data_IF_386723121832
#
_entry.id   IF_386723121832
#
_cell.length_a   1.000
_cell.length_b   1.000
_cell.length_c   1.000
_cell.angle_alpha   90.00
_cell.angle_beta   90.00
_cell.angle_gamma   90.00
#
_symmetry.space_group_name_H-M   'P 1'
#
loop_
_entity.id
_entity.type
_entity.pdbx_description
1 polymer ?
#
# COMPACT_ATOMS: atom_id res chain seq x y z
N UNK A 1 -32.72 -3.78 50.17
CA UNK A 1 -33.61 -3.09 49.29
C UNK A 1 -32.47 -3.01 47.97
N UNK A 2 -32.52 -3.36 46.93
CA UNK A 2 -31.37 -3.40 45.72
C UNK A 2 -31.04 -1.98 44.84
N UNK A 3 -29.62 -2.08 45.42
CA UNK A 3 -29.45 -0.92 44.19
C UNK A 3 -29.42 -1.23 42.67
N UNK A 4 -30.47 -0.16 42.42
CA UNK A 4 -30.60 0.11 40.82
C UNK A 4 -29.82 1.36 40.59
N UNK A 5 -28.70 1.63 40.74
CA UNK A 5 -27.88 2.64 39.61
C UNK A 5 -28.30 2.65 38.48
N UNK A 6 -29.16 3.04 37.50
CA UNK A 6 -28.99 2.84 36.58
C UNK A 6 -27.81 3.54 35.59
N UNK A 7 -26.86 2.60 35.26
CA UNK A 7 -25.50 2.86 34.65
C UNK A 7 -25.69 2.87 32.99
N UNK A 8 -26.34 4.37 32.90
CA UNK A 8 -26.39 4.73 31.29
C UNK A 8 -25.20 4.76 30.77
N UNK A 9 -25.10 3.53 29.94
CA UNK A 9 -24.36 2.95 29.05
C UNK A 9 -24.17 4.13 28.21
N UNK A 10 -22.86 4.98 27.78
CA UNK A 10 -22.80 6.11 26.58
C UNK A 10 -22.12 4.96 25.77
N UNK A 11 -23.08 5.13 24.55
CA UNK A 11 -22.63 4.71 23.46
C UNK A 11 -21.19 5.36 23.19
N UNK A 12 -19.94 4.00 22.94
CA UNK A 12 -18.91 3.81 22.63
C UNK A 12 -18.66 4.45 21.34
N UNK A 13 -18.44 6.18 21.21
CA UNK A 13 -18.15 6.84 20.04
C UNK A 13 -17.12 6.12 19.11
N UNK A 14 -17.36 5.45 18.09
CA UNK A 14 -16.62 5.24 16.83
C UNK A 14 -15.89 6.41 16.45
N UNK A 15 -14.36 6.18 16.75
CA UNK A 15 -13.37 7.20 16.21
C UNK A 15 -13.11 6.77 14.70
N UNK A 16 -13.74 7.00 13.29
CA UNK A 16 -13.35 6.13 12.10
C UNK A 16 -13.36 7.85 11.31
N UNK A 17 -11.95 7.85 11.05
CA UNK A 17 -11.69 8.75 10.06
C UNK A 17 -12.36 9.05 8.71
N UNK A 18 -13.18 9.83 8.59
CA UNK A 18 -13.67 10.23 7.24
C UNK A 18 -12.25 10.16 6.73
N UNK A 19 -12.51 9.39 5.12
CA UNK A 19 -12.17 9.51 3.89
C UNK A 19 -11.36 10.80 3.47
N UNK A 20 -10.05 11.08 3.07
CA UNK A 20 -10.03 12.43 2.28
C UNK A 20 -10.98 12.49 0.85
N UNK A 21 -11.51 13.99 0.65
CA UNK A 21 -11.95 14.28 -0.51
C UNK A 21 -10.67 13.89 -1.51
N UNK A 22 -11.11 13.28 -2.94
CA UNK A 22 -10.32 12.78 -4.09
C UNK A 22 -9.12 13.54 -4.41
N UNK A 23 -9.74 14.79 -4.79
CA UNK A 23 -8.28 15.97 -4.43
C UNK A 23 -7.37 15.97 -3.59
N UNK A 24 -6.97 15.54 -2.21
CA UNK A 24 -6.61 15.70 -0.95
C UNK A 24 -5.99 14.46 -0.87
N UNK A 25 -6.24 12.95 -1.06
CA UNK A 25 -6.01 11.55 -1.23
C UNK A 25 -4.68 11.69 -2.30
N UNK A 26 -3.73 10.82 -1.63
CA UNK A 26 -2.55 10.19 -2.39
C UNK A 26 -3.43 9.38 -3.76
N UNK A 27 -2.62 10.24 -4.62
CA UNK A 27 -2.73 9.47 -5.99
C UNK A 27 -2.27 8.00 -6.26
N UNK A 28 -2.34 6.88 -6.02
CA UNK A 28 -1.95 6.07 -5.93
C UNK A 28 -2.28 4.69 -7.32
N UNK A 29 -0.38 4.35 -7.53
CA UNK A 29 -0.35 3.43 -8.70
C UNK A 29 0.39 1.88 -8.05
N UNK A 30 -0.44 0.75 -8.74
CA UNK A 30 -0.14 -1.06 -8.07
C UNK A 30 0.96 -1.60 -8.79
N UNK A 31 1.82 -2.04 -8.40
CA UNK A 31 3.00 -2.68 -8.70
C UNK A 31 2.46 -4.24 -8.80
N UNK A 32 2.56 -4.68 -9.78
CA UNK A 32 2.74 -6.24 -9.68
C UNK A 32 3.76 -7.49 -9.60
N UNK A 33 4.56 -7.38 -8.48
CA UNK A 33 6.05 -8.29 -8.59
C UNK A 33 5.83 -9.37 -8.24
N UNK A 34 6.63 -10.25 -9.42
CA UNK A 34 6.98 -11.66 -9.08
C UNK A 34 7.94 -11.93 -8.37
N UNK A 35 8.36 -13.36 -7.66
CA UNK A 35 9.17 -13.87 -7.10
C UNK A 35 9.93 -13.23 -6.47
N UNK A 36 9.83 -12.22 -5.13
CA UNK A 36 10.29 -11.54 -4.48
C UNK A 36 9.33 -11.40 -2.97
N UNK A 37 10.04 -11.12 -1.70
CA UNK A 37 10.27 -10.53 -0.99
C UNK A 37 9.72 -9.25 -0.44
N UNK A 38 9.13 -8.82 0.48
CA UNK A 38 8.51 -7.77 0.53
C UNK A 38 9.91 -6.99 1.36
N UNK A 39 11.00 -7.78 2.08
CA UNK A 39 11.87 -6.84 2.82
C UNK A 39 12.76 -6.72 1.71
N UNK A 40 13.16 -7.28 0.34
CA UNK A 40 13.99 -7.20 -0.20
C UNK A 40 13.59 -5.87 -0.90
N UNK A 41 12.24 -6.01 -1.43
CA UNK A 41 11.84 -4.49 -1.84
C UNK A 41 12.22 -3.60 -1.54
N UNK A 42 11.76 -3.37 0.17
CA UNK A 42 12.23 -2.35 0.62
C UNK A 42 13.70 -2.06 0.67
N UNK A 43 14.43 -2.89 1.18
CA UNK A 43 15.98 -2.83 1.44
C UNK A 43 16.21 -2.26 -0.29
N UNK A 44 16.06 -2.14 -1.02
CA UNK A 44 16.11 -1.53 -2.65
C UNK A 44 15.58 -1.05 -2.89
N UNK A 45 14.20 0.01 -2.64
CA UNK A 45 13.70 1.09 -2.74
C UNK A 45 14.56 2.07 -1.83
N UNK A 46 14.98 1.68 -0.41
CA UNK A 46 15.34 2.53 0.56
C UNK A 46 16.90 2.79 -0.09
N UNK A 47 17.86 1.74 -0.51
CA UNK A 47 19.10 2.24 -0.65
C UNK A 47 19.05 3.12 -2.29
N UNK A 48 18.54 2.45 -3.42
CA UNK A 48 18.51 3.61 -4.35
C UNK A 48 17.81 5.08 -4.45
N UNK A 49 16.61 5.10 -3.31
CA UNK A 49 16.40 6.40 -3.45
C UNK A 49 15.97 7.06 -2.14
N UNK A 50 16.76 6.00 -1.22
CA UNK A 50 17.08 7.03 -0.12
C UNK A 50 15.54 6.91 0.73
N UNK A 51 15.72 7.11 2.25
CA UNK A 51 14.88 7.21 3.08
C UNK A 51 14.28 8.55 2.72
N UNK A 52 14.34 9.67 2.52
CA UNK A 52 13.36 10.60 1.99
C UNK A 52 12.56 10.24 0.80
N UNK A 53 13.44 9.65 -0.33
CA UNK A 53 12.38 9.15 -1.39
C UNK A 53 11.27 7.94 -1.12
N UNK A 54 11.77 7.08 -0.05
CA UNK A 54 11.03 6.37 0.23
C UNK A 54 9.84 6.62 0.57
N UNK A 55 9.88 7.93 1.43
CA UNK A 55 8.68 8.52 2.29
C UNK A 55 7.89 8.68 1.28
N UNK A 56 8.46 10.01 0.41
CA UNK A 56 7.30 10.30 -1.10
C UNK A 56 6.85 9.44 -1.64
N UNK A 57 7.88 8.46 -1.69
CA UNK A 57 6.84 7.32 -2.66
C UNK A 57 6.09 6.48 -2.01
N UNK A 58 5.46 7.10 -0.46
CA UNK A 58 4.22 6.13 -0.09
C UNK A 58 4.29 5.26 -0.17
N UNK A 59 4.90 3.45 -0.06
CA UNK A 59 5.30 2.41 -0.43
C UNK A 59 4.19 2.09 0.40
N UNK A 60 3.64 0.78 0.30
CA UNK A 60 2.55 0.35 0.56
C UNK A 60 2.15 -0.80 0.27
N UNK A 61 2.63 -2.17 1.25
CA UNK A 61 2.20 -3.51 0.31
C UNK A 61 1.05 -3.72 0.43
N UNK A 62 -0.07 -4.68 -0.26
CA UNK A 62 -1.14 -3.98 -0.20
C UNK A 62 -1.37 -5.71 -0.31
N UNK A 63 -2.13 -6.75 0.87
CA UNK A 63 -2.51 -8.07 0.77
C UNK A 63 -3.58 -7.89 0.20
N UNK A 64 -4.07 -8.88 -0.67
CA UNK A 64 -4.96 -9.73 -1.43
C UNK A 64 -4.93 -10.85 -1.73
N UNK A 65 -6.13 -11.53 -1.80
CA UNK A 65 -6.55 -12.74 -2.29
C UNK A 65 -6.74 -13.50 -3.24
N UNK A 66 -6.28 -12.07 -4.32
CA UNK A 66 -6.80 -12.76 -5.80
C UNK A 66 -5.01 -12.76 -6.78
N UNK A 67 -4.36 -12.63 -6.08
CA UNK A 67 -2.85 -12.94 -6.70
C UNK A 67 -2.57 -14.41 -5.86
N UNK A 68 -1.61 -14.84 -6.75
CA UNK A 68 -1.28 -16.40 -6.26
C UNK A 68 0.32 -16.76 -5.76
N UNK A 69 0.50 -17.56 -5.08
CA UNK A 69 2.01 -17.87 -4.61
C UNK A 69 3.07 -17.05 -5.12
N UNK A 70 3.79 -16.72 -4.21
CA UNK A 70 4.67 -15.57 -4.85
C UNK A 70 4.24 -14.09 -5.46
N UNK A 71 3.07 -13.45 -5.75
CA UNK A 71 2.80 -12.37 -6.52
C UNK A 71 2.99 -11.35 -5.03
N UNK A 72 3.55 -10.10 -5.14
CA UNK A 72 3.57 -9.28 -4.68
C UNK A 72 3.07 -7.74 -4.94
N UNK A 73 2.55 -7.58 -4.48
CA UNK A 73 1.53 -6.25 -4.46
C UNK A 73 1.68 -4.77 -3.41
N UNK A 74 2.58 -3.86 -4.51
CA UNK A 74 3.05 -2.70 -3.51
C UNK A 74 2.51 -1.93 -4.64
N UNK A 75 1.73 -0.83 -3.59
CA UNK A 75 0.92 0.42 -3.62
C UNK A 75 2.40 1.62 -3.79
N UNK A 76 2.35 2.61 -4.58
CA UNK A 76 3.09 3.95 -4.86
C UNK A 76 2.50 4.87 -5.15
N UNK A 77 2.73 6.54 -4.43
CA UNK A 77 2.49 7.76 -5.40
C UNK A 77 3.18 7.61 -6.44
N UNK A 78 1.90 7.96 -7.55
CA UNK A 78 1.86 8.14 -8.94
C UNK A 78 3.06 8.67 -9.40
N UNK A 79 3.42 10.03 -8.69
CA UNK A 79 4.81 10.66 -9.37
C UNK A 79 6.09 10.03 -8.71
N UNK A 80 6.10 9.14 -8.10
CA UNK A 80 7.32 8.36 -7.42
C UNK A 80 7.22 7.13 -8.26
N UNK A 81 6.18 6.75 -9.43
CA UNK A 81 6.58 5.49 -9.99
C UNK A 81 7.58 4.79 -10.81
N UNK A 82 8.32 6.31 -11.60
CA UNK A 82 9.51 5.47 -12.60
C UNK A 82 10.77 5.54 -12.00
N UNK A 83 10.90 6.44 -10.44
CA UNK A 83 11.98 6.14 -9.41
C UNK A 83 11.66 4.73 -8.79
N UNK A 84 10.90 4.27 -8.20
CA UNK A 84 10.42 3.06 -7.83
C UNK A 84 10.52 2.03 -8.78
N UNK A 85 10.20 1.96 -10.06
CA UNK A 85 10.70 1.09 -11.21
C UNK A 85 12.03 0.79 -11.51
N UNK A 86 12.60 2.32 -11.87
CA UNK A 86 14.01 2.21 -11.97
C UNK A 86 14.82 1.24 -10.85
N UNK A 87 14.55 1.78 -9.46
CA UNK A 87 15.31 0.81 -8.69
C UNK A 87 15.03 -0.54 -8.57
N UNK A 88 13.95 -0.83 -8.80
CA UNK A 88 13.79 -2.24 -8.71
C UNK A 88 14.34 -3.08 -9.55
N UNK A 89 14.36 -2.58 -11.04
CA UNK A 89 14.56 -2.87 -12.19
C UNK A 89 15.73 -3.19 -12.33
N UNK A 90 16.78 -2.36 -11.79
CA UNK A 90 18.49 -2.15 -11.39
C UNK A 90 18.75 -3.05 -10.80
N UNK A 91 17.80 -3.78 -9.91
CA UNK A 91 18.21 -4.45 -8.40
C UNK A 91 17.40 -6.17 -9.43
N UNK A 92 17.28 -6.13 -10.51
CA UNK A 92 17.17 -7.32 -11.06
C UNK A 92 15.28 -7.70 -10.91
N UNK A 93 14.64 -6.76 -9.85
CA UNK A 93 13.27 -7.55 -9.33
C UNK A 93 11.73 -7.23 -10.64
N UNK A 94 11.79 -8.76 -10.64
CA UNK A 94 10.83 -8.48 -11.73
C UNK A 94 9.47 -8.48 -11.74
N UNK A 95 9.46 -6.78 -12.93
CA UNK A 95 7.80 -6.40 -12.62
C UNK A 95 6.95 -6.89 -13.65
N UNK A 96 6.00 -7.45 -13.08
CA UNK A 96 5.13 -8.25 -13.89
C UNK A 96 4.09 -6.83 -14.80
N UNK A 97 3.53 -6.12 -14.17
CA UNK A 97 2.31 -4.96 -14.49
C UNK A 97 2.08 -4.18 -13.04
N UNK A 98 1.75 -2.47 -14.14
CA UNK A 98 1.62 -1.34 -13.38
C UNK A 98 0.06 -1.33 -13.80
N UNK A 99 -0.89 -0.77 -12.71
CA UNK A 99 -2.62 -0.41 -13.03
C UNK A 99 -2.60 0.73 -12.19
N UNK A 100 -3.41 1.47 -12.14
CA UNK A 100 -4.08 2.31 -12.07
C UNK A 100 -5.35 1.73 -10.62
N UNK A 101 -5.64 0.34 -10.75
CA UNK A 101 -6.47 0.10 -10.32
C UNK A 101 -6.14 -1.54 -10.04
N UNK A 102 -6.72 -2.45 -8.53
CA UNK A 102 -6.02 -3.58 -8.12
C UNK A 102 -7.08 -4.51 -9.16
N UNK A 103 -8.62 -4.28 -9.70
CA UNK A 103 -9.20 -4.69 -10.73
C UNK A 103 -7.98 -5.24 -11.84
N UNK A 104 -7.45 -3.73 -12.69
CA UNK A 104 -6.70 -4.09 -13.62
C UNK A 104 -5.59 -4.83 -13.34
N UNK A 105 -4.94 -4.97 -12.43
CA UNK A 105 -4.58 -5.71 -12.45
C UNK A 105 -4.17 -7.41 -12.68
N UNK A 106 -5.99 -8.01 -12.29
CA UNK A 106 -6.38 -8.55 -12.36
C UNK A 106 -6.88 -9.49 -13.79
N UNK A 107 -7.58 -8.37 -14.49
CA UNK A 107 -8.11 -8.26 -15.84
C UNK A 107 -7.27 -8.74 -17.06
N UNK A 108 -5.77 -9.07 -16.84
CA UNK A 108 -5.18 -9.84 -18.09
C UNK A 108 -5.05 -10.63 -18.47
#
# INVERSE_FOLDING_TARGET
>A
MKNHSEQIKTPKKLNMQKRLIPTLRENKRYILLKDTDKKKVNETIMKMIGIMGYAEAGVKFVNTKKFKNKELLVAVNREKIMNVRAALTTEGIKIIKVSGTIKGLVKG
#
